data_IF_132913393295
#
_entry.id   IF_132913393295
#
_cell.length_a   1.000
_cell.length_b   1.000
_cell.length_c   1.000
_cell.angle_alpha   90.00
_cell.angle_beta   90.00
_cell.angle_gamma   90.00
#
_symmetry.space_group_name_H-M   'P 1'
#
loop_
_entity.id
_entity.type
_entity.pdbx_description
1 polymer ?
#
# COMPACT_ATOMS: atom_id res chain seq x y z
N UNK A 1 -29.45 -36.45 -6.01
CA UNK A 1 -29.90 -35.77 -5.38
C UNK A 1 -29.78 -34.27 -5.52
N UNK A 2 -30.91 -33.50 -5.75
CA UNK A 2 -31.28 -32.39 -6.08
C UNK A 2 -31.49 -31.16 -4.96
N UNK A 3 -30.30 -30.98 -4.19
CA UNK A 3 -30.18 -30.29 -2.97
C UNK A 3 -30.94 -28.98 -3.62
N UNK A 4 -31.73 -28.27 -2.49
CA UNK A 4 -32.85 -27.51 -2.36
C UNK A 4 -31.54 -25.92 -2.71
N UNK A 5 -31.47 -24.86 -3.67
CA UNK A 5 -30.81 -24.00 -4.02
C UNK A 5 -30.73 -23.31 -2.37
N UNK A 6 -29.23 -22.65 -2.55
CA UNK A 6 -29.14 -21.92 -1.13
C UNK A 6 -29.27 -20.69 -0.86
N UNK A 7 -29.81 -20.07 -2.29
CA UNK A 7 -30.64 -19.01 -2.54
C UNK A 7 -31.05 -18.72 -3.64
N UNK A 8 -32.38 -18.79 -3.62
CA UNK A 8 -33.53 -18.64 -4.74
C UNK A 8 -33.60 -17.57 -5.78
N UNK A 9 -34.56 -17.71 -6.57
CA UNK A 9 -34.15 -16.20 -7.78
C UNK A 9 -35.17 -15.26 -7.45
N UNK A 10 -36.79 -15.96 -6.98
CA UNK A 10 -37.33 -14.89 -6.58
C UNK A 10 -38.28 -14.62 -5.27
N UNK A 11 -36.33 -14.78 -4.22
CA UNK A 11 -37.07 -15.36 -2.54
C UNK A 11 -36.53 -13.83 -2.16
N UNK A 12 -36.31 -12.58 -2.36
CA UNK A 12 -34.82 -11.38 -2.08
C UNK A 12 -35.43 -11.47 -0.43
N UNK A 13 -36.53 -11.63 0.27
CA UNK A 13 -36.30 -11.75 1.82
C UNK A 13 -35.45 -12.58 2.16
N UNK A 14 -36.19 -14.04 1.82
CA UNK A 14 -35.42 -15.15 2.17
C UNK A 14 -34.09 -15.20 2.09
N UNK A 15 -33.23 -15.07 1.07
CA UNK A 15 -32.01 -14.58 0.70
C UNK A 15 -31.28 -13.40 1.27
N UNK A 16 -32.17 -12.50 1.46
CA UNK A 16 -31.49 -11.55 2.29
C UNK A 16 -31.31 -11.81 3.94
N UNK A 17 -32.01 -12.38 4.54
CA UNK A 17 -32.01 -13.44 5.40
C UNK A 17 -31.15 -14.62 6.11
N UNK A 18 -30.64 -15.12 4.62
CA UNK A 18 -29.85 -16.06 5.11
C UNK A 18 -28.26 -15.74 4.95
N UNK A 19 -27.92 -14.54 3.62
CA UNK A 19 -26.64 -14.05 3.69
C UNK A 19 -26.47 -13.17 4.78
N UNK A 20 -27.34 -12.16 5.48
CA UNK A 20 -27.92 -12.10 7.25
C UNK A 20 -26.98 -12.59 7.59
N UNK A 21 -27.56 -13.73 8.00
CA UNK A 21 -27.10 -15.43 8.66
C UNK A 21 -25.54 -15.78 8.95
N UNK A 22 -25.53 -15.36 7.58
CA UNK A 22 -24.13 -16.20 6.93
C UNK A 22 -23.16 -14.98 7.22
N UNK A 23 -23.83 -13.67 7.37
CA UNK A 23 -22.55 -12.31 7.79
C UNK A 23 -22.25 -12.40 9.04
N UNK A 24 -23.38 -13.08 9.79
CA UNK A 24 -23.02 -13.03 11.13
C UNK A 24 -21.95 -14.20 11.53
N UNK A 25 -22.31 -15.64 11.15
CA UNK A 25 -21.41 -16.20 10.94
C UNK A 25 -20.12 -16.39 10.58
N UNK A 26 -19.78 -15.73 9.61
CA UNK A 26 -18.44 -14.83 9.30
C UNK A 26 -18.13 -14.10 10.28
N UNK A 27 -18.34 -13.13 10.89
CA UNK A 27 -18.35 -12.34 11.80
C UNK A 27 -17.83 -12.95 13.57
N UNK A 28 -19.08 -14.01 13.54
CA UNK A 28 -18.07 -14.48 14.50
C UNK A 28 -17.29 -15.97 14.64
N UNK A 29 -16.84 -16.33 13.66
CA UNK A 29 -16.68 -17.73 13.78
C UNK A 29 -15.84 -17.59 12.57
N UNK A 30 -15.45 -16.83 11.92
CA UNK A 30 -14.70 -16.84 10.83
C UNK A 30 -14.61 -17.51 10.02
N UNK A 31 -14.78 -18.15 8.70
CA UNK A 31 -14.63 -18.69 7.84
C UNK A 31 -13.16 -18.72 7.07
N UNK A 32 -12.20 -19.04 7.91
CA UNK A 32 -10.74 -18.53 7.74
C UNK A 32 -10.00 -20.03 8.60
N UNK A 33 -8.24 -19.89 8.68
CA UNK A 33 -7.69 -20.72 9.17
C UNK A 33 -7.39 -20.52 10.62
N UNK A 34 -7.63 -18.96 10.90
CA UNK A 34 -7.76 -19.45 12.38
C UNK A 34 -8.78 -19.68 12.91
N UNK A 35 -10.30 -19.03 12.71
CA UNK A 35 -11.25 -19.35 13.56
C UNK A 35 -11.70 -18.07 13.93
N UNK A 36 -11.02 -17.37 13.88
CA UNK A 36 -11.50 -15.74 14.28
C UNK A 36 -12.59 -15.46 13.39
N UNK A 37 -13.54 -14.31 13.61
CA UNK A 37 -14.60 -13.12 13.70
C UNK A 37 -14.00 -12.73 12.07
N UNK A 38 -14.29 -12.36 11.06
CA UNK A 38 -14.07 -11.92 9.74
C UNK A 38 -14.14 -10.12 10.15
N UNK A 39 -13.23 -9.37 9.62
CA UNK A 39 -13.25 -7.91 9.29
C UNK A 39 -14.97 -7.49 8.60
N UNK A 40 -15.48 -6.67 8.54
CA UNK A 40 -16.67 -5.78 8.25
C UNK A 40 -16.05 -5.71 6.63
N UNK A 41 -14.74 -5.29 6.32
CA UNK A 41 -14.47 -5.17 4.83
C UNK A 41 -14.17 -6.36 4.22
N UNK A 42 -13.65 -7.98 5.23
CA UNK A 42 -13.51 -9.51 4.81
C UNK A 42 -15.19 -9.73 4.44
N UNK A 43 -15.82 -9.75 5.37
CA UNK A 43 -17.24 -9.86 5.05
C UNK A 43 -18.25 -9.99 3.72
N UNK A 44 -17.73 -8.27 3.74
CA UNK A 44 -18.24 -7.51 2.35
C UNK A 44 -17.60 -8.19 1.02
N UNK A 45 -16.34 -8.43 1.18
CA UNK A 45 -15.97 -8.97 -0.14
C UNK A 45 -16.49 -10.35 -0.41
N UNK A 46 -16.44 -11.20 1.00
CA UNK A 46 -16.99 -12.64 0.66
C UNK A 46 -18.77 -12.79 0.39
N UNK A 47 -19.52 -11.66 1.05
CA UNK A 47 -21.11 -11.31 0.28
C UNK A 47 -21.01 -11.09 -1.28
N UNK A 48 -19.86 -10.05 -1.57
CA UNK A 48 -20.03 -9.88 -2.95
C UNK A 48 -19.30 -10.57 -3.95
N UNK A 49 -18.72 -11.60 -3.42
CA UNK A 49 -18.15 -13.16 -4.02
C UNK A 49 -19.20 -13.75 -4.45
N UNK A 50 -20.29 -14.10 -3.16
CA UNK A 50 -21.35 -14.58 -3.51
C UNK A 50 -22.41 -14.31 -4.33
N UNK A 51 -22.54 -13.16 -4.59
CA UNK A 51 -23.42 -12.39 -5.23
C UNK A 51 -23.16 -12.71 -6.78
N UNK A 52 -21.45 -12.17 -6.97
CA UNK A 52 -20.81 -12.65 -8.17
C UNK A 52 -20.96 -13.84 -8.89
N UNK A 53 -20.75 -14.59 -8.26
CA UNK A 53 -21.01 -15.93 -8.75
C UNK A 53 -22.12 -16.49 -8.74
N UNK A 54 -23.63 -16.38 -8.03
CA UNK A 54 -25.14 -16.26 -8.67
C UNK A 54 -25.19 -15.51 -9.90
N UNK A 55 -24.57 -14.40 -10.32
CA UNK A 55 -25.01 -13.27 -11.17
C UNK A 55 -24.47 -14.14 -12.45
N UNK A 56 -22.89 -14.56 -12.32
CA UNK A 56 -22.47 -15.43 -13.98
C UNK A 56 -22.78 -16.50 -13.51
N UNK A 57 -23.24 -17.57 -12.94
CA UNK A 57 -22.75 -19.06 -12.78
C UNK A 57 -25.05 -19.33 -13.21
N UNK A 58 -25.51 -18.25 -11.95
CA UNK A 58 -26.83 -18.87 -12.12
C UNK A 58 -28.11 -17.65 -12.31
N UNK A 59 -27.40 -16.47 -13.44
CA UNK A 59 -28.03 -15.91 -14.00
C UNK A 59 -29.24 -14.76 -13.33
N UNK A 60 -28.84 -14.95 -12.01
CA UNK A 60 -29.54 -14.01 -11.00
C UNK A 60 -29.15 -13.54 -10.07
N UNK A 61 -28.90 -12.13 -9.40
CA UNK A 61 -28.69 -11.59 -8.10
C UNK A 61 -29.49 -11.73 -7.05
N UNK A 62 -29.24 -12.76 -6.09
CA UNK A 62 -29.90 -12.85 -5.27
C UNK A 62 -30.28 -11.48 -4.23
N UNK A 63 -29.88 -10.41 -4.33
CA UNK A 63 -30.35 -9.17 -3.78
C UNK A 63 -30.09 -9.00 -2.51
N UNK A 64 -29.92 -8.01 -2.33
CA UNK A 64 -30.11 -7.49 -0.60
C UNK A 64 -31.18 -6.34 -0.04
N UNK A 65 -31.85 -6.37 0.87
CA UNK A 65 -33.18 -5.73 0.91
C UNK A 65 -32.28 -4.65 2.36
N UNK A 66 -33.37 -3.57 2.98
CA UNK A 66 -32.74 -2.38 3.76
C UNK A 66 -32.59 -3.44 5.09
N UNK A 67 -33.17 -4.66 5.50
CA UNK A 67 -32.34 -5.56 6.85
C UNK A 67 -31.45 -5.68 7.07
N UNK A 68 -31.18 -6.46 5.56
CA UNK A 68 -29.03 -6.89 5.04
C UNK A 68 -28.55 -5.65 5.61
N UNK A 69 -29.26 -4.14 4.62
CA UNK A 69 -27.99 -3.14 5.10
C UNK A 69 -27.83 -2.67 6.42
N UNK A 70 -29.19 -2.59 7.13
CA UNK A 70 -28.98 -2.47 8.74
C UNK A 70 -27.94 -3.24 9.56
N UNK A 71 -28.49 -4.68 9.35
CA UNK A 71 -27.42 -5.68 9.68
C UNK A 71 -25.99 -5.17 9.70
N UNK A 72 -25.63 -5.15 8.30
CA UNK A 72 -23.99 -4.70 7.96
C UNK A 72 -23.68 -3.25 8.56
N UNK A 73 -24.58 -2.46 8.69
CA UNK A 73 -24.08 -1.11 9.71
C UNK A 73 -24.10 -1.43 10.87
N UNK A 74 -24.35 -2.95 11.71
CA UNK A 74 -24.42 -3.28 12.97
C UNK A 74 -23.02 -3.50 13.03
N UNK A 75 -22.64 -5.08 12.34
CA UNK A 75 -21.54 -5.27 12.46
C UNK A 75 -20.18 -4.54 12.42
N UNK A 76 -20.46 -3.16 10.79
CA UNK A 76 -19.47 -2.55 11.04
C UNK A 76 -19.34 -1.63 12.17
N UNK A 77 -20.08 -1.64 13.06
CA UNK A 77 -20.35 -0.31 14.16
C UNK A 77 -19.76 -1.64 15.33
N UNK A 78 -20.42 -2.55 15.26
CA UNK A 78 -19.40 -3.65 16.94
C UNK A 78 -18.09 -4.45 16.36
N UNK A 79 -18.03 -4.80 15.24
CA UNK A 79 -16.23 -4.96 14.68
C UNK A 79 -15.34 -3.42 15.19
N UNK A 80 -14.30 -4.39 15.84
CA UNK A 80 -13.06 -3.74 16.57
C UNK A 80 -12.29 -3.13 15.58
N UNK A 81 -12.25 -1.83 15.70
CA UNK A 81 -11.28 -1.03 14.77
C UNK A 81 -10.30 -1.54 14.20
N UNK A 82 -9.86 -2.00 13.00
CA UNK A 82 -8.99 -2.46 12.47
C UNK A 82 -7.18 -1.59 12.92
N UNK A 83 -6.72 -2.64 13.68
CA UNK A 83 -5.67 -2.31 14.10
C UNK A 83 -4.40 -1.21 12.76
N UNK A 84 -4.84 0.21 12.89
CA UNK A 84 -4.10 0.84 11.97
C UNK A 84 -2.47 0.52 12.08
N UNK A 85 -1.90 0.12 10.91
CA UNK A 85 -0.35 0.30 10.80
C UNK A 85 0.12 1.90 10.43
N UNK A 86 1.30 1.95 11.61
CA UNK A 86 1.72 3.03 11.98
C UNK A 86 2.60 3.53 10.58
N UNK A 87 3.00 4.90 10.82
CA UNK A 87 3.77 5.65 10.19
C UNK A 87 4.95 5.72 10.17
N UNK A 88 6.15 4.92 9.09
CA UNK A 88 7.60 5.11 9.05
C UNK A 88 8.18 6.48 9.28
N UNK A 89 9.30 6.42 10.21
CA UNK A 89 9.57 7.96 10.37
C UNK A 89 11.29 7.90 9.78
N UNK A 90 11.79 8.86 9.69
CA UNK A 90 12.80 9.24 8.73
C UNK A 90 13.82 8.72 9.97
N UNK A 91 13.69 8.45 11.35
CA UNK A 91 14.51 7.44 12.23
C UNK A 91 14.60 6.18 11.99
N UNK A 92 13.41 6.07 12.09
CA UNK A 92 13.32 4.36 11.78
C UNK A 92 14.09 3.64 10.16
N UNK A 93 13.97 4.29 9.47
CA UNK A 93 14.43 4.09 7.73
C UNK A 93 16.09 3.99 8.25
N UNK A 94 16.66 5.13 9.41
CA UNK A 94 18.08 5.48 9.54
C UNK A 94 18.05 3.75 10.58
N UNK A 95 17.73 3.53 11.37
CA UNK A 95 18.00 2.37 11.77
C UNK A 95 17.81 1.31 10.72
N UNK A 96 17.02 1.16 9.78
CA UNK A 96 16.85 -0.05 8.64
C UNK A 96 17.71 -0.33 8.01
N UNK A 97 18.71 1.33 7.70
CA UNK A 97 20.09 1.18 7.17
C UNK A 97 20.86 0.46 7.36
N UNK A 98 20.97 1.04 8.83
CA UNK A 98 22.11 0.38 9.97
C UNK A 98 21.75 -1.27 9.80
N UNK A 99 20.95 -1.63 9.94
CA UNK A 99 20.81 -2.86 9.79
C UNK A 99 20.69 -4.04 8.03
N UNK A 100 20.87 -3.20 6.84
CA UNK A 100 20.96 -3.49 5.63
C UNK A 100 22.43 -3.31 5.16
N UNK A 101 22.81 -4.79 5.09
CA UNK A 101 24.12 -4.95 4.22
C UNK A 101 24.42 -4.64 3.33
N UNK A 102 24.73 -2.53 2.94
CA UNK A 102 24.83 -2.44 2.13
C UNK A 102 25.99 -2.39 0.98
N UNK A 103 26.80 -3.42 1.72
CA UNK A 103 27.54 -3.53 1.11
C UNK A 103 28.16 -4.52 -0.12
N UNK A 104 27.08 -5.50 0.14
CA UNK A 104 26.26 -6.43 -0.84
C UNK A 104 25.87 -5.94 -1.76
N UNK A 105 25.37 -6.28 -3.07
CA UNK A 105 24.95 -5.69 -4.09
C UNK A 105 23.47 -6.00 -3.64
N UNK A 106 22.67 -6.97 -2.76
CA UNK A 106 21.54 -7.51 -2.56
C UNK A 106 20.96 -6.46 -1.67
N UNK A 107 22.05 -6.35 -0.31
CA UNK A 107 21.21 -5.37 0.53
C UNK A 107 21.24 -3.79 -0.20
N UNK A 108 22.00 -3.63 -1.12
CA UNK A 108 21.81 -1.99 -2.03
C UNK A 108 20.59 -2.11 -2.42
N UNK A 109 20.22 -3.23 -3.33
CA UNK A 109 18.56 -3.31 -3.88
C UNK A 109 17.38 -3.32 -2.63
N UNK A 110 17.46 -4.07 -1.50
CA UNK A 110 16.96 -4.23 -0.73
C UNK A 110 16.49 -2.92 0.19
N UNK A 111 17.93 -1.46 0.36
CA UNK A 111 17.68 -0.65 0.51
C UNK A 111 17.10 0.67 -0.47
N UNK A 112 17.11 0.06 -1.88
CA UNK A 112 16.85 1.09 -2.80
C UNK A 112 15.34 0.68 -2.84
N UNK A 113 14.63 -0.37 -2.85
CA UNK A 113 13.31 -0.47 -2.87
C UNK A 113 12.43 0.37 -1.66
N UNK A 114 13.42 0.36 -0.25
CA UNK A 114 12.53 0.90 0.90
C UNK A 114 12.66 2.20 0.64
N UNK A 115 13.29 2.90 -0.38
CA UNK A 115 13.31 4.37 -0.23
C UNK A 115 12.29 4.64 -1.84
N UNK A 116 12.27 3.95 -2.64
CA UNK A 116 11.54 4.02 -3.74
C UNK A 116 9.83 3.85 -2.77
N UNK A 117 9.70 3.28 -2.21
CA UNK A 117 8.71 2.94 -1.47
C UNK A 117 8.13 4.23 -0.90
N UNK A 118 9.23 4.91 -0.05
CA UNK A 118 8.92 5.67 0.74
C UNK A 118 8.69 7.48 -0.59
N UNK A 119 9.42 7.42 -1.66
CA UNK A 119 9.50 8.49 -3.12
C UNK A 119 8.65 8.44 -3.80
N UNK A 120 7.94 7.18 -4.19
CA UNK A 120 6.76 6.96 -5.43
C UNK A 120 5.32 5.69 -4.65
N UNK A 121 5.41 5.87 -3.19
CA UNK A 121 4.61 5.25 -2.91
C UNK A 121 3.16 4.42 -3.73
N UNK A 122 4.20 3.16 -4.21
CA UNK A 122 3.63 2.35 -5.17
C UNK A 122 3.41 1.03 -4.08
N UNK A 123 1.78 0.29 -3.87
CA UNK A 123 1.68 -1.09 -3.98
C UNK A 123 1.97 -1.98 -4.89
N UNK A 124 2.99 -3.12 -5.19
CA UNK A 124 2.60 -3.85 -4.00
C UNK A 124 1.15 -4.53 -4.20
N UNK A 125 0.18 -5.33 -5.65
CA UNK A 125 -0.18 -6.59 -5.97
C UNK A 125 0.65 -7.68 -6.19
N UNK A 126 0.57 -8.23 -5.40
CA UNK A 126 1.19 -10.42 -5.20
C UNK A 126 2.67 -10.07 -6.27
N UNK A 127 3.80 -10.20 -5.06
CA UNK A 127 4.73 -10.85 -5.84
C UNK A 127 4.84 -12.02 -6.02
N UNK A 128 3.73 -12.74 -6.53
CA UNK A 128 3.20 -13.86 -7.59
C UNK A 128 3.40 -13.50 -8.86
N UNK A 129 5.20 -13.26 -9.21
CA UNK A 129 5.52 -12.39 -10.86
C UNK A 129 4.91 -11.28 -11.20
N UNK A 130 4.49 -10.28 -11.02
CA UNK A 130 4.46 -9.05 -11.20
C UNK A 130 5.83 -7.90 -10.51
N UNK A 131 6.48 -7.81 -12.17
CA UNK A 131 7.93 -7.13 -12.08
C UNK A 131 7.83 -6.22 -12.11
N UNK A 132 8.97 -5.47 -10.89
CA UNK A 132 9.11 -3.75 -11.28
C UNK A 132 10.30 -3.55 -12.38
N UNK A 133 9.54 -3.58 -13.35
CA UNK A 133 10.08 -3.00 -14.80
C UNK A 133 10.40 -1.18 -14.73
N UNK A 134 11.55 -0.95 -14.24
CA UNK A 134 11.99 0.03 -14.81
C UNK A 134 11.99 0.00 -16.02
N UNK A 135 10.95 0.55 -16.99
CA UNK A 135 11.21 0.71 -18.44
C UNK A 135 12.96 0.63 -18.90
N UNK A 136 14.05 0.43 -20.09
CA UNK A 136 14.97 0.42 -20.40
C UNK A 136 15.58 1.91 -20.22
N UNK A 137 16.45 1.16 -19.12
CA UNK A 137 17.23 2.46 -18.54
C UNK A 137 16.52 3.33 -18.23
N UNK A 138 17.85 3.51 -16.31
CA UNK A 138 17.27 5.26 -16.50
C UNK A 138 18.27 5.70 -17.41
N UNK A 139 17.37 6.09 -18.29
CA UNK A 139 17.52 7.50 -19.64
C UNK A 139 18.11 8.39 -18.22
N UNK A 140 19.17 8.41 -17.47
CA UNK A 140 19.62 9.48 -17.05
C UNK A 140 20.14 10.35 -17.95
N UNK A 141 18.97 11.23 -18.34
CA UNK A 141 19.14 12.60 -18.94
C UNK A 141 19.81 13.36 -17.35
N UNK A 142 20.77 12.67 -16.52
CA UNK A 142 21.25 13.32 -15.77
C UNK A 142 21.40 14.70 -16.12
N UNK A 143 21.03 15.94 -15.93
CA UNK A 143 20.91 17.26 -16.13
C UNK A 143 22.95 16.97 -15.72
N UNK A 144 23.80 17.73 -16.46
CA UNK A 144 24.98 18.04 -16.48
C UNK A 144 25.66 18.37 -15.41
N UNK A 145 24.78 18.41 -14.35
CA UNK A 145 25.48 18.57 -12.98
C UNK A 145 25.05 17.60 -11.62
N UNK A 146 24.29 16.35 -12.69
CA UNK A 146 24.03 15.37 -11.24
C UNK A 146 22.80 15.66 -10.21
N UNK A 147 22.08 16.66 -10.68
CA UNK A 147 20.85 17.44 -9.90
C UNK A 147 19.79 16.30 -9.40
N UNK A 148 19.53 16.08 -10.35
CA UNK A 148 18.01 15.17 -10.44
C UNK A 148 18.29 13.41 -11.18
N UNK A 149 17.65 12.56 -10.50
CA UNK A 149 16.94 11.22 -11.66
C UNK A 149 15.72 11.02 -11.82
N UNK A 150 15.22 10.97 -12.98
CA UNK A 150 14.26 10.33 -13.62
C UNK A 150 14.10 8.80 -13.54
N UNK A 151 12.83 8.16 -12.91
CA UNK A 151 12.36 6.94 -12.71
C UNK A 151 11.22 7.01 -13.60
N UNK A 152 11.03 5.88 -15.04
CA UNK A 152 10.54 5.33 -15.17
C UNK A 152 9.24 4.98 -14.11
N UNK A 153 7.81 5.08 -14.43
CA UNK A 153 7.17 5.04 -13.49
C UNK A 153 6.18 3.41 -13.96
N UNK A 154 6.66 2.40 -13.49
CA UNK A 154 5.87 1.16 -14.08
C UNK A 154 4.93 1.03 -13.72
N UNK A 155 3.58 0.51 -14.61
CA UNK A 155 2.25 0.32 -14.64
C UNK A 155 1.67 -0.49 -13.28
N UNK A 156 0.88 0.67 -12.47
CA UNK A 156 0.14 -0.23 -11.93
C UNK A 156 -1.00 -0.67 -12.08
N UNK A 157 -1.66 -2.42 -11.29
CA UNK A 157 -2.89 -3.04 -12.00
C UNK A 157 -3.87 -2.50 -12.06
N UNK A 158 -3.87 -1.25 -10.83
CA UNK A 158 -5.14 -0.31 -10.83
C UNK A 158 -5.28 0.43 -12.00
N UNK A 159 -4.44 0.98 -12.57
CA UNK A 159 -4.37 2.26 -13.78
C UNK A 159 -4.74 1.81 -15.30
N UNK A 160 -5.80 1.53 -15.51
CA UNK A 160 -5.99 1.26 -16.88
C UNK A 160 -6.00 2.55 -17.34
N UNK A 161 -5.45 2.37 -18.82
CA UNK A 161 -5.46 4.06 -19.59
C UNK A 161 -4.44 4.29 -19.88
N UNK A 162 -3.03 3.88 -20.39
CA UNK A 162 -2.18 4.47 -21.90
C UNK A 162 -1.61 6.18 -21.17
N UNK A 163 -1.29 6.27 -19.94
CA UNK A 163 0.32 7.27 -20.21
C UNK A 163 1.11 6.61 -19.16
N UNK A 164 2.26 6.33 -19.43
CA UNK A 164 3.71 6.38 -19.61
C UNK A 164 3.78 7.33 -18.30
N UNK A 165 3.89 7.53 -17.09
CA UNK A 165 4.34 9.18 -16.13
C UNK A 165 6.27 8.63 -15.94
N UNK A 166 6.88 9.46 -16.20
CA UNK A 166 8.09 9.76 -15.67
C UNK A 166 7.83 10.52 -14.78
N UNK A 167 8.65 10.42 -13.54
CA UNK A 167 8.83 10.77 -11.85
C UNK A 167 10.38 11.41 -12.04
N UNK A 168 10.75 12.52 -11.85
CA UNK A 168 11.87 13.00 -11.42
C UNK A 168 11.95 13.39 -9.93
N UNK A 169 12.85 12.67 -9.28
CA UNK A 169 13.58 13.29 -7.35
C UNK A 169 14.54 14.35 -7.85
N UNK A 170 14.44 15.50 -7.14
CA UNK A 170 15.48 16.39 -6.69
C UNK A 170 16.50 15.73 -5.59
N UNK A 171 18.16 15.88 -5.84
CA UNK A 171 18.91 15.74 -4.76
C UNK A 171 18.10 16.14 -3.30
N UNK A 172 18.11 15.66 -2.49
CA UNK A 172 17.19 16.14 -0.75
C UNK A 172 18.83 16.74 -0.28
N UNK A 173 19.45 16.56 -0.50
CA UNK A 173 20.60 16.62 0.77
C UNK A 173 21.25 15.87 1.81
N UNK A 174 20.56 14.73 1.79
CA UNK A 174 20.67 13.82 2.84
C UNK A 174 21.56 12.55 2.38
N UNK A 175 22.23 12.29 3.21
CA UNK A 175 23.42 11.01 3.01
C UNK A 175 22.66 9.82 2.92
N UNK A 176 21.83 9.64 3.39
CA UNK A 176 21.27 8.18 3.81
C UNK A 176 20.07 7.49 2.95
N UNK A 177 19.00 8.97 3.31
CA UNK A 177 17.81 8.94 2.27
C UNK A 177 17.28 9.87 0.88
N UNK A 178 18.30 10.30 0.73
CA UNK A 178 18.40 10.98 -1.14
C UNK A 178 17.77 9.85 -1.73
N UNK A 179 16.62 9.86 -2.34
CA UNK A 179 16.31 9.33 -3.51
C UNK A 179 17.43 9.42 -4.76
N UNK A 180 17.80 10.18 -4.86
CA UNK A 180 18.68 10.64 -6.19
C UNK A 180 20.25 9.65 -5.56
N UNK A 181 20.80 9.42 -4.51
CA UNK A 181 22.22 8.78 -4.40
C UNK A 181 21.78 7.40 -4.35
N UNK A 182 20.02 6.72 -3.58
CA UNK A 182 19.47 5.63 -3.30
C UNK A 182 19.23 5.12 -5.08
N UNK A 183 18.83 5.66 -5.85
CA UNK A 183 18.76 5.27 -7.81
C UNK A 183 20.20 4.57 -7.88
N UNK A 184 21.18 5.28 -7.60
CA UNK A 184 22.63 4.49 -8.19
C UNK A 184 22.73 3.26 -7.68
N UNK A 185 22.30 2.79 -6.94
CA UNK A 185 22.34 1.38 -6.07
C UNK A 185 21.60 0.30 -6.98
N UNK A 186 20.42 0.57 -7.89
CA UNK A 186 19.57 -0.06 -8.86
C UNK A 186 20.64 -0.20 -9.98
N UNK A 187 21.62 0.40 -10.09
CA UNK A 187 22.88 0.60 -11.83
C UNK A 187 23.84 -0.38 -11.41
N UNK A 188 23.86 -0.19 -9.93
CA UNK A 188 24.94 -1.24 -9.24
C UNK A 188 24.94 -2.57 -9.33
N UNK A 189 23.38 -2.63 -8.74
CA UNK A 189 22.86 -4.16 -8.48
C UNK A 189 22.41 -4.57 -9.75
N UNK A 190 22.18 -3.78 -11.19
CA UNK A 190 22.13 -4.26 -12.66
C UNK A 190 23.37 -5.09 -12.73
N UNK A 191 24.42 -4.02 -12.48
CA UNK A 191 25.70 -4.81 -13.10
C UNK A 191 25.83 -5.81 -12.56
N UNK A 192 25.73 -6.10 -10.92
CA UNK A 192 26.47 -7.20 -10.39
C UNK A 192 25.69 -8.42 -10.63
N UNK A 193 24.74 -8.35 -10.56
CA UNK A 193 23.57 -9.72 -10.89
C UNK A 193 23.11 -9.79 -12.81
N UNK A 194 24.26 -8.75 -13.30
CA UNK A 194 23.62 -9.09 -14.69
C UNK A 194 22.09 -8.67 -15.29
N UNK A 195 21.77 -7.82 -14.96
CA UNK A 195 20.54 -7.45 -14.86
C UNK A 195 19.80 -7.43 -16.53
N UNK A 196 18.89 -8.11 -17.35
CA UNK A 196 18.85 -7.11 -18.50
C UNK A 196 17.86 -6.48 -18.54
N UNK A 197 18.47 -5.25 -19.91
CA UNK A 197 17.00 -4.30 -20.04
C UNK A 197 15.43 -4.54 -19.63
N UNK A 198 15.66 -6.10 -20.13
CA UNK A 198 14.20 -6.70 -20.45
C UNK A 198 13.71 -7.00 -18.81
N UNK A 199 14.40 -7.36 -18.34
CA UNK A 199 14.04 -7.46 -16.62
C UNK A 199 14.00 -6.39 -16.00
N UNK A 200 13.18 -6.67 -14.56
CA UNK A 200 13.19 -5.74 -14.11
C UNK A 200 13.86 -5.15 -13.28
N UNK A 201 14.09 -3.88 -12.80
CA UNK A 201 15.46 -3.33 -11.94
C UNK A 201 15.92 -4.24 -10.91
N UNK A 202 14.92 -4.55 -10.08
CA UNK A 202 15.18 -4.69 -8.80
C UNK A 202 15.24 -6.93 -9.15
N UNK A 203 15.80 -7.06 -9.85
CA UNK A 203 15.92 -8.52 -10.25
C UNK A 203 17.52 -9.10 -9.72
N UNK A 204 17.30 -10.29 -9.58
CA UNK A 204 18.64 -10.88 -8.99
C UNK A 204 19.42 -12.06 -9.96
N UNK A 205 18.10 -12.16 -10.94
CA UNK A 205 18.64 -13.44 -11.90
C UNK A 205 16.88 -13.91 -12.71
N UNK A 206 16.86 -15.15 -13.42
CA UNK A 206 16.38 -15.42 -14.00
C UNK A 206 14.74 -15.93 -12.81
N UNK A 207 13.35 -15.41 -12.67
CA UNK A 207 12.35 -14.92 -12.17
C UNK A 207 13.04 -14.48 -10.41
N UNK A 208 14.16 -14.13 -10.09
CA UNK A 208 14.10 -13.75 -8.27
C UNK A 208 14.56 -11.91 -8.27
N UNK A 209 14.15 -11.63 -7.43
CA UNK A 209 14.21 -10.65 -6.75
C UNK A 209 14.54 -10.12 -5.59
N UNK A 210 14.15 -8.98 -5.07
CA UNK A 210 14.08 -8.40 -3.95
C UNK A 210 12.52 -8.76 -3.68
N UNK A 211 11.80 -9.67 -2.38
CA UNK A 211 10.33 -9.52 -2.22
C UNK A 211 10.06 -7.99 -1.57
N UNK A 212 8.96 -7.93 -1.37
CA UNK A 212 8.57 -7.04 -0.56
C UNK A 212 8.11 -7.47 1.24
N UNK A 213 8.26 -8.83 1.29
CA UNK A 213 8.29 -9.49 2.43
C UNK A 213 9.61 -9.02 3.18
N UNK A 214 10.54 -9.39 2.24
CA UNK A 214 12.45 -8.96 3.06
C UNK A 214 12.65 -7.89 3.49
N UNK A 215 11.69 -6.35 3.04
CA UNK A 215 12.05 -5.14 2.83
C UNK A 215 10.99 -5.27 4.66
N UNK A 216 9.51 -5.60 4.60
CA UNK A 216 8.50 -5.79 5.80
C UNK A 216 9.25 -6.47 6.77
N UNK A 217 10.36 -7.36 6.43
CA UNK A 217 10.64 -8.00 7.64
C UNK A 217 12.23 -7.40 8.50
N UNK A 218 12.88 -6.58 6.96
CA UNK A 218 13.78 -5.60 7.99
C UNK A 218 13.19 -4.48 8.69
N UNK A 219 12.06 -3.90 8.18
CA UNK A 219 11.60 -2.55 8.98
C UNK A 219 10.90 -3.09 10.44
N UNK A 220 10.29 -4.56 10.20
CA UNK A 220 10.41 -5.07 11.71
C UNK A 220 11.06 -5.49 12.57
N UNK A 221 12.34 -5.52 12.21
CA UNK A 221 13.17 -5.79 12.94
C UNK A 221 13.90 -4.19 13.29
N UNK A 222 13.77 -3.44 12.72
CA UNK A 222 14.19 -1.87 12.87
C UNK A 222 13.10 -1.59 13.80
N UNK A 223 12.38 -1.82 13.75
CA UNK A 223 11.34 -1.68 14.96
C UNK A 223 11.83 -2.21 16.59
N UNK A 224 11.41 -3.48 15.88
CA UNK A 224 11.56 -4.49 17.33
C UNK A 224 12.69 -3.82 18.20
N UNK A 225 14.00 -3.17 17.41
CA UNK A 225 15.42 -2.53 18.03
C UNK A 225 15.16 -1.50 18.53
N UNK A 226 13.87 -0.53 18.08
CA UNK A 226 13.47 0.33 18.93
C UNK A 226 12.63 0.31 20.03
N UNK A 227 11.99 -0.70 20.30
CA UNK A 227 11.35 -0.67 21.04
C UNK A 227 9.45 -0.67 20.46
N UNK A 228 9.41 -0.71 19.37
CA UNK A 228 8.31 -0.49 18.62
C UNK A 228 8.12 -1.50 18.27
N UNK A 229 5.96 -1.83 18.63
CA UNK A 229 5.05 -3.10 18.01
C UNK A 229 6.04 -3.50 16.44
N UNK A 230 6.39 -4.19 16.04
CA UNK A 230 6.68 -4.54 14.57
C UNK A 230 5.45 -5.46 14.32
N UNK A 231 4.24 -5.57 14.91
CA UNK A 231 2.86 -6.08 14.37
C UNK A 231 2.40 -4.90 13.54
N UNK A 232 2.61 -3.64 13.74
CA UNK A 232 1.90 -2.40 13.64
C UNK A 232 3.09 -2.18 11.93
N UNK A 233 4.03 -2.55 11.29
CA UNK A 233 4.97 -2.14 10.33
C UNK A 233 4.89 -3.11 9.38
N UNK A 234 4.80 -2.42 8.06
CA UNK A 234 4.92 -3.08 6.41
C UNK A 234 5.53 -2.40 5.33
N UNK A 235 5.40 -2.76 4.46
CA UNK A 235 5.93 -2.54 2.96
C UNK A 235 4.98 -1.33 3.22
N UNK A 236 3.53 -1.19 3.23
CA UNK A 236 2.57 0.10 3.20
C UNK A 236 2.79 1.03 4.45
N UNK A 237 3.12 0.98 5.46
CA UNK A 237 3.92 1.68 6.57
C UNK A 237 4.62 2.91 6.17
N UNK A 238 5.87 2.43 5.03
CA UNK A 238 6.72 3.32 4.68
C UNK A 238 5.71 4.49 3.38
N UNK A 239 4.76 3.90 2.81
CA UNK A 239 3.95 4.96 2.17
C UNK A 239 3.07 5.80 2.91
N UNK A 240 2.89 5.29 4.13
CA UNK A 240 2.09 6.06 5.09
C UNK A 240 3.60 7.31 5.43
N UNK A 241 4.74 6.90 5.85
CA UNK A 241 5.40 7.35 6.43
C UNK A 241 5.91 8.42 5.48
N UNK A 242 5.83 8.13 3.77
CA UNK A 242 6.14 9.53 2.75
C UNK A 242 5.20 10.31 2.94
N UNK A 243 3.66 9.91 3.04
CA UNK A 243 2.59 10.37 2.78
C UNK A 243 2.52 11.97 4.10
N UNK A 244 2.77 11.17 5.72
CA UNK A 244 3.04 11.96 6.64
C UNK A 244 4.01 12.77 7.15
N UNK A 245 5.03 12.69 5.95
CA UNK A 245 5.97 13.74 6.21
C UNK A 245 5.90 15.13 5.08
N UNK A 246 5.02 14.59 3.98
CA UNK A 246 4.73 15.41 2.87
C UNK A 246 4.12 16.50 3.41
N UNK A 247 2.70 15.41 4.26
CA UNK A 247 1.79 16.39 4.63
C UNK A 247 1.81 17.60 5.92
N UNK A 248 2.96 16.94 6.48
CA UNK A 248 3.80 18.14 7.83
C UNK A 248 4.79 18.99 7.56
N UNK A 249 4.83 18.23 6.43
CA UNK A 249 5.53 19.88 5.34
C UNK A 249 4.83 20.74 4.45
N UNK A 250 3.70 20.95 4.87
CA UNK A 250 2.68 21.36 3.91
C UNK A 250 2.67 21.17 2.53
N UNK A 251 2.66 19.88 2.10
CA UNK A 251 2.88 19.58 0.62
C UNK A 251 1.43 19.49 0.52
N UNK A 252 1.14 20.16 -1.10
CA UNK A 252 -0.27 19.78 -1.62
C UNK A 252 -1.05 18.54 -1.41
N UNK A 253 -2.47 18.51 -0.77
CA UNK A 253 -3.09 17.13 -1.33
C UNK A 253 -3.03 16.53 -2.75
N UNK A 254 -3.28 17.07 -3.39
CA UNK A 254 -2.93 16.64 -4.82
C UNK A 254 -1.66 16.20 -5.16
N UNK A 255 -0.51 16.79 -4.69
CA UNK A 255 1.16 16.89 -4.34
C UNK A 255 1.20 15.05 -4.08
N UNK A 256 0.48 15.16 -2.52
CA UNK A 256 0.45 13.85 -1.68
C UNK A 256 -0.39 12.72 -2.76
N UNK A 257 -1.24 12.78 -3.14
CA UNK A 257 -2.13 12.17 -4.06
C UNK A 257 -1.51 11.43 -5.32
N UNK A 258 -1.01 12.53 -5.81
CA UNK A 258 0.03 12.00 -7.20
C UNK A 258 1.00 11.71 -6.70
N UNK A 259 2.31 11.85 -5.99
CA UNK A 259 2.84 11.29 -5.24
C UNK A 259 2.98 9.77 -4.55
N UNK A 260 1.53 9.59 -3.99
CA UNK A 260 0.64 8.56 -3.42
C UNK A 260 0.41 7.28 -4.44
N UNK A 261 0.23 8.00 -6.00
CA UNK A 261 -0.49 6.92 -6.73
C UNK A 261 -1.66 6.49 -6.35
N UNK A 262 -2.67 7.40 -5.47
CA UNK A 262 -3.45 7.12 -4.70
C UNK A 262 -4.59 7.29 -5.74
N UNK A 263 -5.80 6.33 -5.48
CA UNK A 263 -6.49 6.50 -6.92
C UNK A 263 -8.12 7.50 -6.19
N UNK A 264 -8.22 6.84 -5.08
CA UNK A 264 -9.11 7.16 -4.29
C UNK A 264 -8.65 8.13 -3.40
N UNK A 265 -9.70 8.86 -2.47
CA UNK A 265 -9.12 9.59 -1.27
C UNK A 265 -8.82 8.60 -0.09
N UNK A 266 -8.60 7.45 0.28
CA UNK A 266 -8.74 6.53 0.87
C UNK A 266 -7.26 6.50 1.97
N UNK A 267 -6.45 7.59 0.99
CA UNK A 267 -4.81 7.94 1.93
C UNK A 267 -5.33 8.66 3.36
N UNK A 268 -6.01 9.57 2.71
CA UNK A 268 -6.38 10.49 3.78
C UNK A 268 -6.70 10.41 5.21
N UNK A 269 -6.96 9.02 5.47
CA UNK A 269 -7.07 8.52 6.52
C UNK A 269 -5.41 8.06 7.02
N UNK A 270 -4.49 8.03 6.38
CA UNK A 270 -3.43 7.02 7.03
C UNK A 270 -2.29 8.58 7.49
N UNK A 271 -2.24 9.28 6.95
CA UNK A 271 -1.45 10.51 7.70
C UNK A 271 -1.54 11.23 9.03
N UNK A 272 -0.30 10.76 9.86
CA UNK A 272 -0.54 11.81 11.50
C UNK A 272 -0.28 12.94 11.74
N UNK A 273 -0.76 14.05 11.85
CA UNK A 273 -0.65 14.94 12.14
C UNK A 273 0.82 15.27 13.67
N UNK A 274 1.67 16.15 13.15
CA UNK A 274 2.85 15.94 14.13
C UNK A 274 2.91 17.72 14.53
N UNK A 275 3.63 17.81 15.61
CA UNK A 275 3.95 19.31 15.94
C UNK A 275 4.14 19.96 15.06
N UNK A 276 5.04 19.49 14.15
CA UNK A 276 5.77 20.07 13.26
C UNK A 276 4.76 20.32 12.20
N UNK A 277 3.53 19.62 11.84
CA UNK A 277 2.79 20.22 10.58
C UNK A 277 1.56 20.96 11.80
N UNK A 278 1.30 21.01 12.62
CA UNK A 278 0.56 21.46 13.82
C UNK A 278 0.80 23.33 13.89
N UNK A 279 2.03 23.44 13.42
CA UNK A 279 2.79 24.65 13.76
C UNK A 279 2.31 25.94 13.20
N UNK A 280 1.73 26.81 13.95
CA UNK A 280 0.85 28.04 13.59
C UNK A 280 -0.82 27.58 13.56
N UNK A 281 -1.28 26.58 13.26
CA UNK A 281 -3.05 26.01 13.06
C UNK A 281 -3.32 27.24 14.30
N UNK A 282 -3.01 26.74 15.73
CA UNK A 282 -3.47 28.00 16.85
C UNK A 282 -3.77 29.04 15.96
N UNK A 283 -2.91 29.95 15.28
CA UNK A 283 -2.92 31.18 15.42
C UNK A 283 -3.66 31.18 14.15
N UNK A 284 -4.89 30.78 13.14
CA UNK A 284 -5.23 30.52 12.12
C UNK A 284 -6.25 30.68 12.85
N UNK A 285 -6.50 29.48 13.77
CA UNK A 285 -8.22 29.62 14.24
C UNK A 285 -8.12 30.54 14.91
N UNK A 286 -7.27 31.87 15.56
CA UNK A 286 -7.67 32.91 16.28
C UNK A 286 -8.14 34.21 15.41
N UNK A 287 -7.50 33.87 13.96
CA UNK A 287 -7.00 34.78 12.79
C UNK A 287 -8.48 34.88 12.18
N UNK A 288 -9.65 33.84 12.50
CA UNK A 288 -11.07 33.94 11.78
C UNK A 288 -11.67 35.22 12.10
N UNK A 289 -11.13 36.60 11.75
CA UNK A 289 -12.63 37.54 11.83
C UNK A 289 -13.51 37.15 10.87
N UNK A 290 -14.91 36.27 11.34
CA UNK A 290 -15.99 36.13 10.55
C UNK A 290 -16.44 37.71 9.65
N UNK A 291 -16.38 37.73 8.74
CA UNK A 291 -16.69 38.85 7.50
C UNK A 291 -18.00 38.28 7.27
#
# INVERSE_FOLDING_TARGET
MDYTPWLGRDTVDANAAQLGAFAVYLWRYGMNRAGVGNTYTTICSKLCAVRWFHKNTAGYDPGANAGHAILLRGIRRLTDSVVKQQSVTPSLLRKVFLLVDVQHARGQLLWDLSICLLAESTTGTRFDSEILYFGTRPDTRESAAGRSCGHPAVRSQEQSVGREELRFHSRSGDKVLCPVKVARWILRGARAFATQPVQPALSTGFGSGIAAEEVADTLKQAASAMGLDARLYSTHSIRIGGATELMNSGADRLVIKLMGRWLSNAFEGYPTLSAKGSRGLARLMCRSTSS
#
